data_IF_087990380289
#
_entry.id   IF_087990380289
#
_cell.length_a   1.000
_cell.length_b   1.000
_cell.length_c   1.000
_cell.angle_alpha   90.00
_cell.angle_beta   90.00
_cell.angle_gamma   90.00
#
_symmetry.space_group_name_H-M   'P 1'
#
loop_
_entity.id
_entity.type
_entity.pdbx_description
1 polymer ?
#
# COMPACT_ATOMS: atom_id res chain seq x y z
N UNK A 1 16.24 0.83 22.55
CA UNK A 1 15.63 1.63 21.50
C UNK A 1 13.91 1.80 21.64
N UNK A 2 13.46 3.10 21.58
CA UNK A 2 12.38 2.96 21.38
C UNK A 2 11.37 2.43 20.58
N UNK A 3 9.90 2.16 20.25
CA UNK A 3 9.00 1.85 19.48
C UNK A 3 8.00 1.82 20.21
N UNK A 4 6.59 1.81 19.46
CA UNK A 4 5.18 1.85 19.24
C UNK A 4 4.81 0.38 20.26
N UNK A 5 4.34 -0.10 21.43
CA UNK A 5 4.19 -1.67 21.40
C UNK A 5 2.04 -1.35 21.36
N UNK A 6 1.82 -2.56 21.28
CA UNK A 6 0.63 -2.78 21.75
C UNK A 6 0.38 -4.25 23.04
N UNK A 7 0.26 -3.57 23.98
CA UNK A 7 0.32 -4.61 25.30
C UNK A 7 -0.41 -5.71 25.46
N UNK A 8 -2.22 -4.50 24.86
CA UNK A 8 -3.30 -5.44 24.82
C UNK A 8 -4.43 -4.39 23.08
N UNK A 9 -4.67 -5.90 22.30
CA UNK A 9 -5.78 -4.94 21.40
C UNK A 9 -6.67 -3.66 21.71
N UNK A 10 -6.84 -2.44 21.32
CA UNK A 10 -7.75 -1.77 21.57
C UNK A 10 -7.88 -0.60 20.26
N UNK A 11 -8.17 0.89 21.17
CA UNK A 11 -8.51 1.83 20.16
C UNK A 11 -6.94 2.53 19.95
N UNK A 12 -6.96 3.55 19.82
CA UNK A 12 -5.56 3.87 19.36
C UNK A 12 -4.42 4.27 20.81
N UNK A 13 -5.81 4.43 21.99
CA UNK A 13 -4.73 4.22 23.07
C UNK A 13 -3.89 3.00 23.85
N UNK A 14 -4.19 2.56 22.68
CA UNK A 14 -3.49 0.70 22.97
C UNK A 14 -2.19 0.69 22.66
N UNK A 15 -1.76 1.89 22.10
CA UNK A 15 -0.57 2.68 21.08
C UNK A 15 0.33 2.69 21.83
N UNK A 16 1.83 2.27 22.76
CA UNK A 16 2.37 2.81 23.94
C UNK A 16 3.84 3.13 23.18
N UNK A 17 4.39 4.16 23.28
CA UNK A 17 5.69 4.58 23.03
C UNK A 17 6.46 3.89 24.17
N UNK A 18 7.29 2.44 24.55
CA UNK A 18 7.96 1.98 24.99
C UNK A 18 9.23 1.90 24.88
N UNK A 19 10.54 1.90 25.63
CA UNK A 19 11.49 0.93 25.52
C UNK A 19 11.79 -0.37 25.42
N UNK A 20 12.34 -0.95 25.14
CA UNK A 20 12.56 -2.04 24.00
C UNK A 20 14.05 -2.42 23.38
N UNK A 21 14.52 -3.80 23.77
CA UNK A 21 15.50 -4.13 22.86
C UNK A 21 16.20 -3.68 21.76
N UNK A 22 17.19 -3.57 21.64
CA UNK A 22 17.52 -2.84 20.10
C UNK A 22 17.20 -4.56 19.06
N UNK A 23 16.65 -4.20 17.82
CA UNK A 23 17.19 -5.85 17.15
C UNK A 23 18.49 -5.75 16.83
N UNK A 24 18.58 -6.97 16.63
CA UNK A 24 20.20 -7.44 15.92
C UNK A 24 19.46 -8.07 14.52
N UNK A 25 20.79 -7.80 13.41
CA UNK A 25 20.56 -8.60 12.28
C UNK A 25 21.34 -9.31 11.73
N UNK A 26 20.40 -10.06 11.74
CA UNK A 26 21.00 -11.61 11.48
C UNK A 26 21.61 -11.80 9.89
N UNK A 27 21.85 -12.98 9.61
CA UNK A 27 22.28 -12.90 8.37
C UNK A 27 21.60 -12.96 7.29
N UNK A 28 22.09 -12.09 6.13
CA UNK A 28 21.41 -11.32 5.18
C UNK A 28 20.52 -10.03 5.62
N UNK A 29 20.57 -9.93 6.38
CA UNK A 29 19.76 -8.80 7.21
C UNK A 29 21.18 -7.40 7.74
N UNK A 30 20.39 -6.04 7.40
CA UNK A 30 20.84 -5.06 7.78
C UNK A 30 20.16 -4.18 9.04
N UNK A 31 20.55 -3.66 9.70
CA UNK A 31 19.76 -2.68 11.02
C UNK A 31 19.56 -1.17 10.37
N UNK A 32 18.45 -0.69 10.01
CA UNK A 32 18.16 0.37 9.52
C UNK A 32 18.03 1.38 10.77
N UNK A 33 18.46 2.11 11.02
CA UNK A 33 17.91 4.16 12.09
C UNK A 33 17.05 4.00 11.09
N UNK A 34 15.72 4.26 11.59
CA UNK A 34 14.82 4.64 11.20
C UNK A 34 14.57 6.20 11.33
N UNK A 35 14.20 6.92 10.27
CA UNK A 35 14.12 8.77 9.77
C UNK A 35 12.52 8.56 9.83
N UNK A 36 11.86 7.53 9.26
CA UNK A 36 9.94 7.72 9.27
C UNK A 36 9.79 6.54 8.86
N UNK A 37 8.40 6.18 9.05
CA UNK A 37 7.61 5.17 8.90
C UNK A 37 6.07 5.23 8.57
N UNK A 38 5.26 4.61 7.43
CA UNK A 38 4.13 5.20 7.40
C UNK A 38 3.11 4.49 7.50
N UNK A 39 1.51 4.75 8.03
CA UNK A 39 0.80 4.60 8.14
C UNK A 39 -0.02 3.84 7.38
N UNK A 40 -0.23 2.70 7.80
CA UNK A 40 -1.06 1.58 6.91
C UNK A 40 -2.69 1.33 7.53
N UNK A 41 -3.63 0.86 7.18
CA UNK A 41 -4.70 0.26 7.76
C UNK A 41 -4.22 -0.98 8.08
N UNK A 42 -3.49 -1.84 7.80
CA UNK A 42 -3.04 -3.04 8.14
C UNK A 42 -2.62 -2.90 9.44
N UNK A 43 -1.77 -1.89 9.83
CA UNK A 43 -1.59 -1.06 11.25
C UNK A 43 -2.74 -1.02 12.37
N UNK A 44 -3.59 -0.42 11.71
CA UNK A 44 -4.97 -0.64 12.71
C UNK A 44 -5.50 -1.59 12.86
N UNK A 45 -5.57 -2.68 12.22
CA UNK A 45 -6.36 -3.76 11.90
C UNK A 45 -5.10 -4.56 13.04
N UNK A 46 -3.59 -4.27 13.07
CA UNK A 46 -2.82 -5.45 13.89
C UNK A 46 -3.08 -4.72 15.99
N UNK A 47 -3.02 -3.67 15.57
CA UNK A 47 -3.64 -2.72 16.77
C UNK A 47 -4.85 -2.94 17.63
N UNK A 48 -6.11 -3.34 16.71
CA UNK A 48 -7.21 -3.87 17.04
C UNK A 48 -7.36 -5.59 17.32
N UNK A 49 -6.34 -6.33 17.21
CA UNK A 49 -6.20 -7.82 17.48
C UNK A 49 -6.66 -8.13 16.04
N UNK A 50 -6.83 -7.91 14.51
CA UNK A 50 -7.83 -8.64 13.21
C UNK A 50 -6.71 -8.70 12.59
N UNK A 51 -5.33 -8.56 12.50
CA UNK A 51 -4.31 -8.29 11.66
C UNK A 51 -3.11 -9.11 12.08
N UNK A 52 -2.52 -10.28 13.13
CA UNK A 52 -1.27 -10.40 13.84
C UNK A 52 -0.24 -10.62 12.65
N UNK A 53 1.05 -10.21 13.54
CA UNK A 53 2.51 -10.39 12.56
C UNK A 53 2.24 -11.89 12.64
N UNK A 54 2.84 -11.84 10.84
CA UNK A 54 3.21 -13.70 11.00
C UNK A 54 4.58 -13.99 11.33
N UNK A 55 4.46 -15.32 11.85
CA UNK A 55 5.14 -15.85 12.62
C UNK A 55 6.96 -15.24 12.25
N UNK A 56 7.99 -14.98 13.20
CA UNK A 56 9.29 -14.57 13.20
C UNK A 56 9.32 -12.73 12.62
N UNK A 57 8.43 -12.42 12.45
CA UNK A 57 7.89 -11.05 12.40
C UNK A 57 7.92 -10.14 13.45
N UNK A 58 8.95 -9.04 13.09
CA UNK A 58 8.52 -7.99 14.66
C UNK A 58 7.41 -7.80 15.16
N UNK A 59 7.07 -8.00 16.43
CA UNK A 59 5.85 -7.37 17.19
C UNK A 59 5.32 -6.43 17.31
N UNK A 60 6.38 -5.12 17.21
CA UNK A 60 5.66 -3.92 16.52
C UNK A 60 5.14 -3.45 15.56
N UNK A 61 4.01 -2.26 15.39
CA UNK A 61 3.27 -2.55 13.65
C UNK A 61 4.60 -1.30 13.14
N UNK A 62 4.01 -1.49 11.99
CA UNK A 62 4.95 -0.62 10.65
C UNK A 62 4.90 -1.89 9.60
N UNK A 63 4.26 -1.48 8.46
CA UNK A 63 4.73 -2.44 7.45
C UNK A 63 6.19 -1.83 6.47
N UNK A 64 6.23 -0.01 6.50
CA UNK A 64 7.78 0.18 6.05
C UNK A 64 8.36 1.40 6.44
N UNK A 65 9.47 1.73 6.03
CA UNK A 65 10.06 2.23 6.78
C UNK A 65 10.87 3.21 5.92
N UNK A 66 11.66 4.27 5.86
CA UNK A 66 12.81 4.94 5.14
C UNK A 66 14.42 5.19 6.81
N UNK A 67 15.07 5.41 6.10
CA UNK A 67 15.86 5.40 7.28
C UNK A 67 17.69 5.58 6.59
N UNK A 68 18.44 5.07 7.70
CA UNK A 68 20.08 4.88 6.85
C UNK A 68 20.60 3.27 7.78
N UNK A 69 21.12 2.43 7.09
CA UNK A 69 21.54 1.20 7.51
C UNK A 69 22.45 1.91 8.49
N UNK A 70 22.36 1.47 9.83
CA UNK A 70 23.04 1.61 10.89
C UNK A 70 24.21 0.30 11.35
N UNK A 71 24.49 -0.92 10.97
CA UNK A 71 25.09 -2.07 10.46
C UNK A 71 24.36 -3.67 9.80
N UNK A 72 25.44 -3.99 9.58
CA UNK A 72 25.30 -5.06 8.50
C UNK A 72 25.18 -6.45 9.34
N UNK A 73 24.44 -7.20 9.01
CA UNK A 73 24.42 -8.56 9.40
C UNK A 73 25.63 -9.64 8.47
N UNK A 74 25.76 -10.77 9.14
CA UNK A 74 26.81 -11.60 8.43
C UNK A 74 26.30 -11.90 6.97
N UNK A 75 26.97 -11.50 5.77
CA UNK A 75 26.33 -12.37 4.60
C UNK A 75 26.14 -11.39 3.26
N UNK A 76 25.81 -10.36 4.27
CA UNK A 76 24.98 -8.57 3.67
C UNK A 76 26.46 -8.12 2.94
N UNK A 77 25.72 -7.80 1.16
CA UNK A 77 26.69 -7.43 0.31
C UNK A 77 25.95 -6.44 -0.76
N UNK A 78 26.71 -5.82 -1.41
CA UNK A 78 25.88 -4.72 -1.89
C UNK A 78 25.41 -3.37 -1.38
N UNK A 79 25.39 -3.41 -0.15
CA UNK A 79 25.14 -2.14 0.77
C UNK A 79 25.78 -2.16 1.99
N UNK A 80 26.11 -0.67 2.59
CA UNK A 80 27.23 0.33 3.18
C UNK A 80 26.88 0.71 4.42
N UNK A 81 26.82 0.61 5.14
CA UNK A 81 26.61 1.53 6.77
C UNK A 81 26.43 3.03 6.01
N UNK A 82 25.64 3.87 6.17
CA UNK A 82 24.90 5.27 5.93
C UNK A 82 24.59 5.33 4.53
N UNK A 83 23.76 4.43 3.37
CA UNK A 83 22.74 4.39 2.65
C UNK A 83 21.62 4.74 3.24
N UNK A 84 21.55 5.73 2.30
CA UNK A 84 20.18 6.04 1.93
C UNK A 84 18.85 5.04 1.78
N UNK A 85 18.26 4.16 2.64
CA UNK A 85 17.27 3.68 2.42
C UNK A 85 15.31 3.78 2.54
N UNK A 86 14.75 2.80 2.03
CA UNK A 86 13.54 2.76 2.52
C UNK A 86 12.94 0.98 1.99
N UNK A 87 12.31 0.54 2.65
CA UNK A 87 11.93 -0.78 2.90
C UNK A 87 10.32 -1.12 3.58
N UNK A 88 10.53 -2.65 2.44
CA UNK A 88 9.14 -3.22 2.83
C UNK A 88 8.91 -3.83 3.90
N UNK A 89 7.94 -4.02 4.97
CA UNK A 89 8.45 -4.47 5.98
C UNK A 89 7.23 -6.09 6.28
N UNK A 90 7.39 -6.79 7.64
CA UNK A 90 6.40 -7.36 8.13
C UNK A 90 6.10 -6.75 9.15
N UNK A 91 6.49 -5.54 9.52
CA UNK A 91 6.68 -5.03 10.70
C UNK A 91 7.32 -4.56 11.39
N UNK A 92 7.81 -3.51 12.71
CA UNK A 92 8.57 -3.21 13.44
C UNK A 92 9.02 -1.53 12.70
N UNK A 93 8.42 -1.38 11.80
CA UNK A 93 8.48 0.29 11.09
C UNK A 93 8.29 1.52 12.23
N UNK A 94 7.45 1.41 13.27
CA UNK A 94 7.09 1.88 14.27
C UNK A 94 8.06 1.80 15.26
N UNK A 95 9.41 2.02 15.42
CA UNK A 95 10.42 1.77 16.11
C UNK A 95 11.75 2.56 15.53
N UNK A 96 12.97 3.07 16.35
CA UNK A 96 13.77 4.11 16.44
C UNK A 96 14.51 3.10 15.12
N UNK A 97 14.57 1.56 15.50
CA UNK A 97 15.83 0.55 14.61
C UNK A 97 14.49 -0.08 14.10
N UNK A 98 14.91 -1.02 12.92
CA UNK A 98 14.91 -2.36 12.42
C UNK A 98 15.67 -3.21 12.01
N UNK A 99 15.80 -4.56 11.98
CA UNK A 99 16.35 -4.93 11.05
C UNK A 99 15.38 -5.63 9.91
N UNK A 100 16.41 -5.69 8.84
CA UNK A 100 15.38 -5.85 7.41
C UNK A 100 16.32 -6.97 6.57
N UNK A 101 15.78 -7.86 5.93
CA UNK A 101 16.45 -8.63 4.92
C UNK A 101 16.57 -7.21 3.80
N UNK A 102 17.73 -8.04 3.19
CA UNK A 102 18.60 -7.68 1.64
C UNK A 102 17.74 -7.17 0.82
N UNK A 103 16.76 -8.33 0.16
CA UNK A 103 16.28 -8.58 -0.52
C UNK A 103 15.00 -7.30 -0.25
N UNK A 104 14.48 -6.80 0.81
CA UNK A 104 13.10 -5.93 1.37
C UNK A 104 13.54 -4.77 1.13
N UNK A 105 14.84 -4.14 0.99
CA UNK A 105 15.25 -2.91 0.94
C UNK A 105 15.51 -2.31 -0.64
N UNK A 106 15.12 -1.12 -1.18
CA UNK A 106 15.20 -0.15 -1.72
C UNK A 106 16.38 1.36 -1.83
N UNK A 107 17.00 1.60 -2.44
CA UNK A 107 17.84 2.83 -2.53
C UNK A 107 16.62 4.28 -2.35
N UNK A 108 16.79 5.28 -1.67
CA UNK A 108 15.72 6.40 -1.85
C UNK A 108 16.29 6.86 -3.17
N UNK A 109 14.98 7.07 -3.88
CA UNK A 109 14.77 7.38 -4.84
C UNK A 109 15.69 8.82 -5.19
N UNK A 110 16.42 9.13 -6.53
CA UNK A 110 16.97 10.46 -6.88
C UNK A 110 15.32 11.60 -6.63
N UNK A 111 15.72 12.70 -5.57
CA UNK A 111 14.58 13.63 -5.89
C UNK A 111 13.85 13.60 -4.37
N UNK A 112 13.90 12.76 -3.89
CA UNK A 112 13.07 11.93 -2.59
C UNK A 112 13.39 11.95 -1.41
N UNK A 113 12.88 13.45 -0.90
CA UNK A 113 13.21 13.51 0.88
C UNK A 113 13.24 11.99 1.53
N UNK A 114 14.54 11.83 2.38
CA UNK A 114 14.72 10.36 3.17
C UNK A 114 13.15 10.58 3.75
N UNK A 115 12.45 11.20 4.36
CA UNK A 115 11.53 10.81 5.45
C UNK A 115 10.41 10.57 4.38
N UNK A 116 9.92 11.20 3.40
CA UNK A 116 8.72 11.33 2.73
C UNK A 116 9.14 9.60 1.42
N UNK A 117 10.85 9.12 1.71
CA UNK A 117 10.88 7.33 0.93
C UNK A 117 9.63 6.86 2.13
N UNK A 118 9.41 6.74 3.24
CA UNK A 118 8.53 5.89 3.91
C UNK A 118 7.25 5.77 3.52
N UNK A 119 6.75 6.54 2.29
CA UNK A 119 5.68 6.59 2.02
C UNK A 119 5.48 5.58 0.65
N UNK A 120 6.93 4.90 0.64
CA UNK A 120 6.27 4.11 -1.16
C UNK A 120 6.62 2.98 -0.85
N UNK A 121 7.37 1.78 0.13
CA UNK A 121 7.44 0.83 -0.13
C UNK A 121 5.92 -0.52 0.01
N UNK A 122 4.97 0.07 1.18
CA UNK A 122 4.05 -0.47 0.81
C UNK A 122 2.80 -0.53 -0.50
N UNK A 123 2.71 0.63 -0.40
CA UNK A 123 2.50 1.34 -1.29
C UNK A 123 2.53 0.82 -3.35
N UNK A 124 3.45 1.21 -3.30
CA UNK A 124 3.83 0.39 -4.68
C UNK A 124 4.35 -1.12 -4.72
N UNK A 125 4.64 -1.90 -3.65
CA UNK A 125 4.80 -3.13 -3.83
C UNK A 125 3.32 -3.62 -3.84
N UNK A 126 2.18 -3.21 -3.11
CA UNK A 126 1.19 -3.70 -3.50
C UNK A 126 0.34 -3.54 -4.71
N UNK A 127 0.63 -1.80 -4.80
CA UNK A 127 -0.27 -2.03 -6.38
C UNK A 127 0.84 -2.39 -7.97
N UNK A 128 2.19 -2.28 -7.48
CA UNK A 128 2.82 -3.31 -8.58
C UNK A 128 2.38 -4.87 -8.61
N UNK A 129 2.45 -5.35 -7.88
CA UNK A 129 2.24 -6.94 -7.55
C UNK A 129 0.86 -7.08 -8.21
N UNK A 130 -0.16 -6.94 -7.05
CA UNK A 130 -1.86 -6.93 -7.99
C UNK A 130 -2.16 -6.55 -8.81
N UNK A 131 -1.76 -4.79 -9.56
CA UNK A 131 -2.26 -4.27 -10.52
C UNK A 131 -1.63 -4.74 -11.83
N UNK A 132 -0.13 -5.40 -11.55
CA UNK A 132 0.76 -5.49 -13.06
C UNK A 132 1.11 -6.95 -13.08
N UNK A 133 2.08 -7.63 -11.78
CA UNK A 133 2.34 -8.95 -12.19
C UNK A 133 0.92 -10.03 -12.04
N UNK A 134 0.17 -9.69 -11.46
CA UNK A 134 -1.29 -10.70 -11.05
C UNK A 134 -1.83 -10.32 -12.49
N UNK A 135 -2.33 -9.02 -12.62
CA UNK A 135 -3.73 -8.84 -13.27
C UNK A 135 -3.36 -8.34 -14.42
N UNK A 136 -2.49 -8.04 -14.88
CA UNK A 136 -1.33 -7.73 -16.25
C UNK A 136 -2.04 -6.40 -16.89
N UNK A 137 -2.07 -5.33 -16.52
CA UNK A 137 -2.43 -4.18 -17.18
C UNK A 137 -1.97 -3.70 -17.68
N UNK A 138 -2.80 -3.38 -18.62
CA UNK A 138 -1.80 -3.42 -19.91
C UNK A 138 -1.95 -1.87 -20.49
N UNK A 139 -1.25 -0.68 -21.45
CA UNK A 139 -1.38 0.10 -21.74
C UNK A 139 -2.92 0.57 -22.99
N UNK A 140 -4.13 1.38 -22.34
CA UNK A 140 -4.95 1.38 -23.25
C UNK A 140 -6.35 0.90 -22.15
N UNK A 141 -6.09 -0.21 -21.21
CA UNK A 141 -7.19 -0.95 -20.15
C UNK A 141 -7.72 0.00 -19.21
N UNK A 142 -8.65 -0.07 -19.31
CA UNK A 142 -9.83 0.98 -18.07
C UNK A 142 -9.05 -0.36 -16.61
N UNK A 143 -8.43 0.65 -15.78
CA UNK A 143 -8.42 0.50 -14.48
C UNK A 143 -9.20 1.49 -13.54
N UNK A 144 -9.66 0.28 -12.45
CA UNK A 144 -10.51 1.33 -11.56
C UNK A 144 -10.05 0.51 -10.08
N UNK A 145 -10.11 1.49 -9.42
CA UNK A 145 -9.44 2.15 -7.91
C UNK A 145 -10.68 2.41 -6.86
N UNK A 146 -10.74 1.48 -5.86
CA UNK A 146 -11.23 2.09 -5.04
C UNK A 146 -10.78 2.67 -3.65
N UNK A 147 -10.93 3.78 -3.25
CA UNK A 147 -10.86 4.66 -2.41
C UNK A 147 -9.63 5.33 -3.01
N UNK A 148 -9.36 5.93 -4.58
CA UNK A 148 -8.52 6.50 -5.31
C UNK A 148 -7.62 7.40 -4.23
N UNK A 149 -7.93 8.11 -3.03
CA UNK A 149 -7.38 9.11 -2.38
C UNK A 149 -6.49 8.59 -1.59
N UNK A 150 -6.73 7.00 -1.25
CA UNK A 150 -5.95 6.35 0.24
C UNK A 150 -4.38 6.44 -0.33
N UNK A 151 -3.20 5.77 -0.01
CA UNK A 151 -2.32 5.81 -0.11
C UNK A 151 -2.28 4.75 -1.09
N UNK A 152 -2.56 3.58 -0.99
CA UNK A 152 -2.89 2.81 -2.02
C UNK A 152 -3.48 3.37 -3.70
N UNK A 153 -4.19 4.23 -2.99
CA UNK A 153 -4.89 5.02 -4.62
C UNK A 153 -4.65 6.32 -5.46
N UNK A 154 -3.82 6.69 -4.63
CA UNK A 154 -3.05 7.97 -4.96
C UNK A 154 -1.54 7.18 -5.75
N UNK A 155 -0.69 6.05 -4.99
CA UNK A 155 -0.09 5.62 -6.26
C UNK A 155 -0.83 4.55 -7.08
N UNK A 156 -2.04 3.62 -7.41
CA UNK A 156 -2.49 3.32 -8.49
C UNK A 156 -2.69 4.18 -9.91
N UNK A 157 -3.28 5.42 -9.16
CA UNK A 157 -3.65 6.59 -10.30
C UNK A 157 -2.22 6.52 -10.80
N UNK A 158 -0.93 7.46 -10.66
CA UNK A 158 0.13 7.62 -11.18
C UNK A 158 0.61 6.07 -11.65
N UNK A 159 0.64 5.51 -11.01
CA UNK A 159 1.33 4.11 -11.89
C UNK A 159 0.24 3.53 -13.31
N UNK A 160 -0.68 3.52 -13.18
CA UNK A 160 -1.98 3.64 -14.34
C UNK A 160 -1.36 4.67 -15.43
N UNK A 161 -1.47 5.71 -14.95
CA UNK A 161 -1.11 6.72 -16.04
C UNK A 161 -0.12 6.64 -16.98
N UNK A 162 0.97 6.30 -15.84
CA UNK A 162 2.61 5.92 -16.33
C UNK A 162 2.64 4.94 -17.18
N UNK A 163 1.75 3.88 -17.36
CA UNK A 163 1.84 3.39 -18.54
C UNK A 163 0.62 3.25 -19.22
N UNK A 164 -0.04 4.56 -19.67
CA UNK A 164 -1.04 4.94 -20.26
C UNK A 164 -2.47 3.76 -19.90
N UNK A 165 -3.00 3.56 -19.17
CA UNK A 165 -4.34 3.27 -18.64
C UNK A 165 -5.07 4.38 -18.63
N UNK A 166 -6.18 4.37 -18.84
CA UNK A 166 -7.63 5.13 -18.50
C UNK A 166 -7.77 4.70 -16.71
N UNK A 167 -8.19 5.66 -16.13
CA UNK A 167 -8.26 5.26 -14.80
C UNK A 167 -9.28 5.92 -13.98
N UNK A 168 -10.30 5.42 -13.43
CA UNK A 168 -11.36 5.53 -12.98
C UNK A 168 -11.24 5.11 -11.33
N UNK A 169 -11.53 6.40 -10.70
CA UNK A 169 -11.45 6.14 -9.03
C UNK A 169 -12.85 6.25 -8.41
N UNK A 170 -13.23 5.42 -7.12
CA UNK A 170 -13.98 5.67 -6.07
C UNK A 170 -13.31 6.78 -5.43
N UNK A 171 -13.99 7.81 -4.52
CA UNK A 171 -13.89 8.88 -3.51
C UNK A 171 -14.99 9.30 -2.54
N UNK A 172 -14.75 9.58 -1.75
CA UNK A 172 -15.84 10.34 -0.66
C UNK A 172 -15.48 11.36 -0.61
N UNK A 173 -16.28 12.58 -1.78
CA UNK A 173 -16.38 14.08 -1.69
C UNK A 173 -15.76 14.30 -2.64
N UNK A 174 -16.07 15.87 -2.66
CA UNK A 174 -15.33 16.53 -4.13
C UNK A 174 -13.69 16.74 -4.24
N UNK A 175 -13.70 17.13 -2.68
CA UNK A 175 -11.97 17.67 -2.36
C UNK A 175 -11.32 16.33 -2.78
N UNK A 176 -11.69 15.15 -2.52
CA UNK A 176 -10.89 14.11 -2.65
C UNK A 176 -10.31 14.17 -3.92
N UNK A 177 -11.86 13.96 -4.70
CA UNK A 177 -11.97 13.79 -5.99
C UNK A 177 -11.00 14.62 -6.82
N UNK A 178 -10.76 15.76 -6.40
CA UNK A 178 -9.83 16.59 -7.03
C UNK A 178 -8.45 16.34 -6.69
N UNK A 179 -8.43 15.85 -5.76
CA UNK A 179 -6.82 15.41 -5.09
C UNK A 179 -7.11 14.27 -6.15
N UNK A 180 -7.20 13.57 -6.95
CA UNK A 180 -7.48 12.12 -7.92
C UNK A 180 -6.93 12.83 -9.10
N UNK A 181 -8.15 13.50 -9.08
CA UNK A 181 -8.03 14.36 -10.88
C UNK A 181 -5.95 14.80 -11.11
N UNK A 182 -5.90 15.90 -9.95
CA UNK A 182 -4.61 16.35 -10.11
C UNK A 182 -3.70 15.05 -10.22
N UNK A 183 -3.69 14.19 -9.42
CA UNK A 183 -2.52 13.06 -10.31
C UNK A 183 -2.78 12.19 -11.36
N UNK A 184 -3.91 12.30 -12.01
CA UNK A 184 -4.36 11.95 -13.84
C UNK A 184 -5.50 10.98 -13.41
N UNK A 185 -5.62 11.14 -12.27
CA UNK A 185 -7.65 9.89 -12.89
C UNK A 185 -8.82 10.57 -13.81
N UNK A 186 -9.21 9.50 -14.27
CA UNK A 186 -9.71 10.20 -15.61
C UNK A 186 -11.29 10.65 -15.18
N UNK A 187 -11.66 9.60 -14.57
CA UNK A 187 -13.22 8.99 -14.10
C UNK A 187 -13.45 9.12 -12.56
N UNK A 188 -13.95 10.09 -12.42
CA UNK A 188 -13.97 10.82 -10.84
C UNK A 188 -15.63 10.17 -10.57
N UNK A 189 -15.57 9.13 -8.89
CA UNK A 189 -16.75 8.81 -8.74
C UNK A 189 -16.88 8.46 -7.42
N UNK A 190 -17.87 9.94 -6.90
CA UNK A 190 -18.12 9.86 -5.63
C UNK A 190 -19.59 8.80 -5.17
N UNK A 191 -18.24 8.19 -4.23
CA UNK A 191 -19.33 6.32 -4.13
C UNK A 191 -20.40 7.18 -3.28
N UNK A 192 -20.32 8.15 -2.31
CA UNK A 192 -21.80 8.71 -1.55
C UNK A 192 -23.31 9.12 -2.11
N UNK A 193 -22.45 9.26 -3.79
CA UNK A 193 -23.40 9.72 -4.58
C UNK A 193 -23.76 9.66 -5.79
N UNK A 194 -23.19 8.10 -6.04
CA UNK A 194 -23.36 7.70 -7.49
C UNK A 194 -22.77 6.24 -7.44
N UNK A 195 -23.73 5.56 -8.23
CA UNK A 195 -23.32 4.27 -8.48
C UNK A 195 -22.24 3.97 -9.35
N UNK A 196 -20.94 3.59 -8.96
CA UNK A 196 -19.67 3.16 -9.77
C UNK A 196 -19.72 2.37 -10.80
N UNK A 197 -20.65 1.32 -10.53
CA UNK A 197 -21.07 0.10 -12.03
C UNK A 197 -21.21 1.24 -13.21
N UNK A 198 -22.24 2.01 -12.85
CA UNK A 198 -23.08 2.89 -13.94
C UNK A 198 -21.96 4.16 -14.52
N UNK A 199 -21.42 4.41 -13.72
CA UNK A 199 -20.13 5.50 -13.71
C UNK A 199 -19.65 5.23 -14.90
N UNK A 200 -18.65 3.91 -14.46
CA UNK A 200 -17.94 3.21 -15.12
C UNK A 200 -17.95 2.46 -16.51
N UNK A 201 -19.47 2.04 -16.75
CA UNK A 201 -20.03 1.37 -17.83
C UNK A 201 -20.29 2.49 -19.13
N UNK A 202 -21.23 3.84 -18.42
CA UNK A 202 -21.04 5.30 -18.95
C UNK A 202 -19.71 5.44 -19.53
N UNK A 203 -18.61 5.70 -19.03
CA UNK A 203 -17.60 6.55 -19.27
C UNK A 203 -16.54 5.34 -20.23
N UNK A 204 -17.04 4.22 -20.42
CA UNK A 204 -16.07 3.12 -20.66
C UNK A 204 -17.50 2.71 -22.42
N UNK A 205 -18.64 3.16 -22.75
CA UNK A 205 -19.54 2.77 -23.36
C UNK A 205 -19.83 1.36 -23.12
N UNK A 206 -20.43 1.01 -22.25
CA UNK A 206 -20.52 -0.49 -21.62
C UNK A 206 -19.52 -1.66 -21.64
N UNK A 207 -18.39 -1.36 -21.94
CA UNK A 207 -17.59 -2.34 -21.52
C UNK A 207 -17.05 -2.89 -20.41
N UNK A 208 -16.64 -1.42 -19.55
CA UNK A 208 -16.42 -1.93 -18.02
C UNK A 208 -14.77 -1.82 -17.79
N UNK A 209 -14.23 -2.29 -16.75
CA UNK A 209 -13.04 -1.95 -16.44
C UNK A 209 -12.34 -3.70 -16.51
N UNK A 210 -11.13 -3.13 -17.10
CA UNK A 210 -10.15 -4.46 -17.50
C UNK A 210 -9.53 -4.91 -16.00
N UNK A 211 -9.44 -3.80 -15.04
CA UNK A 211 -8.83 -4.51 -13.75
C UNK A 211 -9.29 -3.31 -12.85
N UNK A 212 -10.08 -4.44 -11.79
CA UNK A 212 -10.39 -3.54 -10.45
C UNK A 212 -9.29 -3.58 -9.32
N UNK A 213 -8.88 -2.81 -8.56
CA UNK A 213 -8.24 -2.70 -7.86
C UNK A 213 -9.08 -2.63 -6.39
N UNK A 214 -9.16 -3.38 -5.37
CA UNK A 214 -10.46 -3.42 -4.58
C UNK A 214 -9.88 -3.44 -3.07
N UNK A 215 -10.52 -2.32 -2.28
CA UNK A 215 -10.23 -2.76 -0.93
C UNK A 215 -11.48 -2.78 -0.01
N UNK A 216 -12.32 -3.27 -0.73
CA UNK A 216 -13.67 -3.42 0.00
C UNK A 216 -14.23 -4.81 0.14
N UNK A 217 -14.10 -5.50 -0.26
CA UNK A 217 -14.32 -7.14 -0.47
C UNK A 217 -15.50 -7.56 -0.63
N UNK A 218 -16.24 -7.76 0.13
CA UNK A 218 -17.55 -8.93 0.53
C UNK A 218 -18.41 -7.31 -0.18
N UNK A 219 -18.80 -6.28 0.13
CA UNK A 219 -19.70 -5.66 0.19
C UNK A 219 -19.65 -4.93 -1.18
N UNK A 220 -18.63 -5.13 -1.95
CA UNK A 220 -18.44 -4.17 -3.57
C UNK A 220 -18.47 -5.77 -4.79
N UNK A 221 -18.58 -6.88 -3.88
CA UNK A 221 -18.20 -7.91 -5.07
C UNK A 221 -19.03 -8.13 -6.26
N UNK A 222 -20.42 -7.95 -6.08
CA UNK A 222 -21.14 -8.28 -6.70
C UNK A 222 -21.16 -7.16 -8.06
N UNK A 223 -20.93 -5.64 -7.69
CA UNK A 223 -21.15 -4.92 -8.18
C UNK A 223 -19.59 -4.76 -9.17
N UNK A 224 -18.80 -5.07 -8.39
CA UNK A 224 -17.51 -5.26 -9.25
C UNK A 224 -17.07 -6.38 -10.38
N UNK A 225 -17.96 -7.21 -10.06
CA UNK A 225 -18.46 -8.47 -11.07
C UNK A 225 -19.11 -7.86 -12.37
N UNK A 226 -20.27 -6.79 -12.42
CA UNK A 226 -20.63 -6.21 -12.93
C UNK A 226 -20.26 -5.19 -13.73
N UNK A 227 -19.26 -4.45 -13.06
CA UNK A 227 -18.33 -3.27 -13.18
C UNK A 227 -17.00 -3.46 -14.54
N UNK A 228 -17.07 -4.99 -14.56
CA UNK A 228 -15.79 -5.56 -15.21
C UNK A 228 -16.21 -5.42 -16.18
N UNK A 229 -15.05 -5.64 -17.55
CA UNK A 229 -14.85 -6.09 -18.65
C UNK A 229 -15.10 -7.49 -18.84
N UNK A 230 -15.35 -7.88 -20.21
CA UNK A 230 -15.15 -9.27 -20.50
C UNK A 230 -13.20 -9.02 -20.37
N UNK A 231 -13.14 -10.47 -20.20
CA UNK A 231 -11.95 -10.77 -19.84
C UNK A 231 -11.81 -10.06 -18.62
N UNK A 232 -11.71 -9.23 -18.04
CA UNK A 232 -11.73 -8.43 -16.77
C UNK A 232 -11.08 -8.97 -15.42
N UNK A 233 -10.53 -8.21 -14.80
CA UNK A 233 -9.92 -9.02 -13.46
C UNK A 233 -10.05 -8.08 -12.13
N UNK A 234 -10.75 -8.32 -11.31
CA UNK A 234 -10.46 -8.04 -9.83
C UNK A 234 -9.67 -8.67 -8.76
N UNK A 235 -8.77 -8.09 -8.53
CA UNK A 235 -7.84 -7.77 -7.57
C UNK A 235 -8.42 -7.25 -6.11
N UNK A 236 -8.47 -7.84 -5.35
CA UNK A 236 -8.67 -8.04 -3.90
C UNK A 236 -7.91 -7.71 -3.20
N UNK A 237 -7.27 -6.75 -2.33
CA UNK A 237 -5.93 -6.42 -1.41
C UNK A 237 -6.64 -6.35 -0.23
N UNK A 238 -7.96 -5.67 0.36
CA UNK A 238 -8.83 -5.26 1.44
C UNK A 238 -10.32 -5.78 1.51
N UNK A 239 -10.44 -5.71 3.00
CA UNK A 239 -11.42 -6.84 3.27
C UNK A 239 -12.65 -5.28 4.09
N UNK A 240 -12.71 -3.90 3.80
CA UNK A 240 -13.05 -2.84 4.61
C UNK A 240 -14.89 -3.06 4.31
N UNK A 241 -15.29 -4.20 4.14
CA UNK A 241 -16.44 -4.20 3.29
C UNK A 241 -17.18 -5.90 3.75
N UNK A 242 -16.13 -6.17 4.17
CA UNK A 242 -16.65 -7.66 5.00
C UNK A 242 -15.78 -8.67 4.18
N UNK A 243 -15.46 -10.20 4.64
CA UNK A 243 -14.71 -10.74 4.49
C UNK A 243 -15.55 -12.13 3.66
N UNK A 244 -16.67 -11.98 3.69
CA UNK A 244 -17.27 -13.11 3.09
C UNK A 244 -19.24 -12.81 2.18
N UNK A 245 -18.79 -13.11 1.03
CA UNK A 245 -20.05 -12.44 0.53
C UNK A 245 -20.02 -13.88 -0.52
N UNK A 246 -21.91 -13.63 -1.38
CA UNK A 246 -21.93 -14.30 -2.59
C UNK A 246 -21.38 -14.27 -3.87
N UNK A 247 -21.36 -14.66 -4.55
CA UNK A 247 -20.31 -14.86 -5.88
C UNK A 247 -21.00 -15.63 -7.47
N UNK A 248 -21.41 -14.67 -7.90
CA UNK A 248 -22.22 -15.34 -9.19
C UNK A 248 -21.39 -15.80 -10.18
N UNK A 249 -20.99 -16.87 -10.33
CA UNK A 249 -20.70 -17.91 -10.79
C UNK A 249 -20.68 -17.40 -12.32
N UNK A 250 -22.01 -17.79 -13.13
CA UNK A 250 -22.43 -17.56 -14.03
C UNK A 250 -22.14 -15.53 -14.72
N UNK A 251 -22.27 -14.36 -13.62
CA UNK A 251 -21.68 -13.29 -14.32
C UNK A 251 -20.36 -13.84 -14.80
N UNK A 252 -19.56 -14.04 -13.91
CA UNK A 252 -18.14 -14.64 -14.23
C UNK A 252 -17.79 -15.34 -15.39
N UNK A 253 -18.32 -16.31 -15.68
CA UNK A 253 -18.33 -17.37 -17.36
C UNK A 253 -19.01 -16.07 -18.16
N UNK A 254 -19.74 -15.71 -18.67
CA UNK A 254 -19.85 -14.63 -19.15
C UNK A 254 -19.23 -13.68 -19.47
N UNK A 255 -18.41 -13.23 -18.41
CA UNK A 255 -17.69 -12.17 -18.87
C UNK A 255 -15.78 -12.71 -18.87
N UNK A 256 -15.91 -14.01 -18.82
CA UNK A 256 -14.33 -14.63 -18.42
C UNK A 256 -13.26 -14.23 -17.90
N UNK A 257 -14.31 -13.93 -16.56
CA UNK A 257 -13.56 -12.76 -15.64
C UNK A 257 -12.47 -13.64 -14.92
N UNK A 258 -11.77 -13.14 -14.14
CA UNK A 258 -11.20 -13.60 -13.21
C UNK A 258 -11.27 -12.54 -11.36
N UNK A 259 -11.48 -13.44 -10.40
CA UNK A 259 -11.33 -12.85 -9.00
C UNK A 259 -10.30 -13.06 -8.23
N UNK A 260 -9.31 -12.89 -8.14
CA UNK A 260 -7.69 -12.76 -6.85
C UNK A 260 -8.06 -11.93 -5.65
N UNK A 261 -7.18 -12.94 -4.71
CA UNK A 261 -7.14 -11.98 -3.64
C UNK A 261 -6.34 -12.23 -2.95
N UNK A 262 -4.90 -11.09 -2.76
CA UNK A 262 -3.71 -11.03 -2.38
C UNK A 262 -3.62 -10.42 -0.98
N UNK A 263 -2.48 -10.83 -0.25
CA UNK A 263 -1.81 -10.36 1.30
C UNK A 263 -0.41 -10.66 0.90
N UNK A 264 0.07 -8.95 1.31
CA UNK A 264 1.59 -8.80 0.78
C UNK A 264 2.78 -9.10 2.01
N UNK A 265 2.00 -8.63 3.17
CA UNK A 265 2.87 -8.76 4.74
C UNK A 265 3.26 -10.26 4.72
N UNK A 266 2.25 -11.04 4.27
CA UNK A 266 2.62 -12.91 4.61
C UNK A 266 2.89 -13.96 3.74
N UNK A 267 3.51 -13.12 2.72
CA UNK A 267 4.41 -13.51 1.61
C UNK A 267 5.48 -14.15 2.33
N UNK A 268 6.13 -15.27 1.82
CA UNK A 268 7.36 -15.36 2.44
C UNK A 268 8.53 -14.76 1.43
N UNK A 269 9.66 -14.47 2.36
CA UNK A 269 10.72 -13.61 1.98
C UNK A 269 11.39 -13.31 0.42
N UNK A 270 11.58 -14.49 0.02
CA UNK A 270 11.78 -14.74 -1.68
C UNK A 270 10.50 -13.95 -2.18
N UNK A 271 9.35 -14.60 -2.48
CA UNK A 271 8.55 -13.68 -2.98
C UNK A 271 8.57 -12.09 -2.73
N UNK A 272 8.78 -11.51 -1.68
CA UNK A 272 8.18 -10.09 -1.24
C UNK A 272 9.80 -9.61 -2.16
N UNK A 273 11.07 -10.31 -2.01
CA UNK A 273 12.36 -9.95 -2.71
C UNK A 273 12.06 -9.74 -4.27
N UNK A 274 11.26 -11.03 -4.84
CA UNK A 274 10.63 -10.68 -6.19
C UNK A 274 9.71 -9.78 -6.95
N UNK A 275 8.93 -9.23 -5.44
CA UNK A 275 8.66 -8.09 -5.82
C UNK A 275 9.25 -6.40 -5.68
N UNK A 276 9.80 -6.36 -5.12
CA UNK A 276 10.93 -5.52 -4.20
C UNK A 276 12.03 -5.26 -5.57
N UNK A 277 12.39 -6.29 -6.61
CA UNK A 277 13.03 -6.21 -7.24
C UNK A 277 12.70 -5.85 -8.56
N UNK A 278 11.30 -6.12 -9.09
CA UNK A 278 10.17 -5.82 -9.99
C UNK A 278 9.99 -4.17 -9.98
N UNK A 279 9.73 -3.71 -8.75
CA UNK A 279 9.32 -2.28 -8.40
C UNK A 279 10.60 -1.74 -8.66
N UNK A 280 11.57 -2.22 -8.17
CA UNK A 280 12.80 -1.39 -8.15
C UNK A 280 13.22 -0.87 -9.80
N UNK A 281 13.10 -2.55 -10.53
CA UNK A 281 13.54 -2.11 -12.30
C UNK A 281 12.17 -1.46 -13.00
N UNK A 282 11.48 -1.05 -12.56
CA UNK A 282 10.19 -0.69 -13.11
C UNK A 282 9.38 0.41 -12.92
N UNK A 283 9.52 0.55 -11.12
CA UNK A 283 9.01 1.52 -11.07
C UNK A 283 10.15 3.00 -10.61
N UNK A 284 11.03 2.50 -9.65
CA UNK A 284 11.84 3.43 -9.65
C UNK A 284 11.98 4.15 -10.28
N UNK A 285 12.81 4.06 -11.77
CA UNK A 285 12.74 5.08 -12.34
C UNK A 285 11.70 5.72 -13.09
N UNK A 286 10.44 5.72 -12.83
CA UNK A 286 9.83 6.46 -12.69
C UNK A 286 9.25 7.79 -11.60
N UNK A 287 9.69 7.10 -10.48
CA UNK A 287 9.73 8.48 -9.36
C UNK A 287 10.95 9.03 -9.96
N UNK A 288 12.04 8.80 -9.82
CA UNK A 288 13.80 9.54 -9.92
C UNK A 288 13.30 9.98 -11.35
N UNK A 289 12.23 10.34 -12.33
CA UNK A 289 11.91 10.72 -13.06
C UNK A 289 10.79 11.95 -13.21
N UNK A 290 10.06 11.96 -12.05
CA UNK A 290 9.22 12.54 -11.42
C UNK A 290 7.83 12.27 -11.78
N UNK A 291 7.92 11.26 -13.05
CA UNK A 291 6.52 10.91 -13.36
C UNK A 291 5.34 10.39 -12.34
N UNK A 292 6.27 9.35 -10.83
CA UNK A 292 5.70 9.36 -9.84
C UNK A 292 6.14 9.51 -8.92
N UNK A 293 5.09 10.10 -7.74
CA UNK A 293 6.06 10.67 -6.59
C UNK A 293 5.13 10.07 -5.33
N UNK A 294 5.91 10.27 -3.89
CA UNK A 294 4.99 9.95 -2.84
C UNK A 294 3.84 10.86 -2.62
N UNK A 295 2.61 10.85 -2.06
CA UNK A 295 1.45 11.75 -1.44
C UNK A 295 2.12 11.35 -0.51
N UNK A 296 2.14 12.61 0.46
CA UNK A 296 1.84 12.72 2.04
C UNK A 296 1.30 14.37 2.30
N UNK A 297 0.02 13.02 3.08
CA UNK A 297 -1.17 14.22 4.20
C UNK A 297 -0.60 14.84 4.83
N UNK A 298 0.26 14.50 5.80
CA UNK A 298 0.97 14.89 7.13
C UNK A 298 1.93 14.18 7.64
N UNK A 299 2.66 14.44 8.08
CA UNK A 299 3.55 14.05 9.45
C UNK A 299 3.64 14.22 10.95
N UNK A 300 3.61 13.37 11.24
CA UNK A 300 3.64 13.20 13.32
C UNK A 300 4.66 12.55 13.35
N UNK A 301 5.48 13.10 14.96
CA UNK A 301 5.98 12.20 15.45
C UNK A 301 5.68 10.51 16.07
N UNK A 302 6.67 10.24 15.96
CA UNK A 302 6.72 8.22 15.92
C UNK A 302 5.70 8.17 17.58
N UNK A 303 6.21 8.84 18.78
CA UNK A 303 5.67 9.19 19.83
C UNK A 303 3.94 8.71 19.53
N UNK A 304 3.38 10.04 18.64
CA UNK A 304 2.04 9.95 18.40
C UNK A 304 1.53 8.93 17.20
N UNK A 305 1.95 8.08 17.03
CA UNK A 305 1.66 7.23 15.90
C UNK A 305 -0.72 6.72 16.42
N UNK A 306 -0.61 6.41 18.09
CA UNK A 306 -2.17 6.50 17.90
C UNK A 306 -2.62 7.57 17.23
N UNK A 307 -2.41 9.35 17.18
CA UNK A 307 -3.15 9.97 16.31
C UNK A 307 -3.10 10.08 14.77
N UNK A 308 -2.20 9.35 14.46
CA UNK A 308 -1.64 8.55 12.82
C UNK A 308 -2.89 7.71 12.13
N UNK A 309 -2.91 6.82 14.01
CA UNK A 309 -4.25 5.70 13.62
C UNK A 309 -5.51 6.58 13.44
N UNK A 310 -5.54 7.28 14.27
CA UNK A 310 -7.16 8.62 14.57
C UNK A 310 -7.25 8.66 13.12
N UNK A 311 -6.41 9.73 12.30
CA UNK A 311 -6.56 10.23 11.00
C UNK A 311 -6.79 8.91 9.97
N UNK A 312 -6.32 7.72 9.69
CA UNK A 312 -6.48 7.04 9.29
C UNK A 312 -7.87 5.68 9.05
N UNK A 313 -8.44 6.13 10.42
CA UNK A 313 -9.64 5.36 11.26
C UNK A 313 -11.22 6.83 10.40
N UNK A 314 -10.50 7.89 10.62
CA UNK A 314 -11.59 9.09 10.07
C UNK A 314 -11.72 9.23 8.65
N UNK A 315 -10.89 8.77 7.55
CA UNK A 315 -10.45 8.40 6.56
C UNK A 315 -10.79 10.01 6.13
N UNK A 316 -10.00 10.97 6.80
CA UNK A 316 -9.85 12.53 6.34
C UNK A 316 -8.58 12.84 5.32
N UNK A 317 -7.78 12.25 5.37
CA UNK A 317 -6.77 11.95 4.55
C UNK A 317 -6.37 11.97 3.40
N UNK A 318 -5.77 12.36 2.44
CA UNK A 318 -5.00 12.16 1.21
C UNK A 318 -3.82 11.58 0.95
N UNK A 319 -3.90 10.36 0.11
CA UNK A 319 -2.31 9.80 0.20
C UNK A 319 -1.73 9.13 1.62
N UNK A 320 -0.77 9.46 2.34
CA UNK A 320 -0.23 8.75 3.23
C UNK A 320 0.32 9.63 4.81
N UNK A 321 0.08 8.95 5.81
CA UNK A 321 0.48 9.97 6.81
C UNK A 321 2.07 8.99 7.53
N UNK A 322 3.01 10.16 7.59
CA UNK A 322 4.31 9.42 8.05
C UNK A 322 4.15 9.96 9.42
N UNK A 323 4.90 9.02 9.76
CA UNK A 323 5.64 9.10 11.40
C UNK A 323 7.18 9.03 10.90
N UNK A 324 7.57 10.34 12.02
CA UNK A 324 9.09 10.21 12.09
C UNK A 324 9.47 10.12 13.64
N UNK A 325 10.96 9.61 13.64
CA UNK A 325 11.48 9.05 14.38
C UNK A 325 12.32 10.78 15.45
#
# INVERSE_FOLDING_TARGET
>A
MYAITIPEPGGPEALVWAEVPDPVPSEGEVLVEVAAAAVNRADVLQRQGFYNPPPGASPYPGLECSGRIAALGPGVSGWSVGDEVCALLSGGGYAEKVAVPIGQLLPVPDGVDLAAAAALPEVVCTVWSNVFMVSHLRPGETLLVHGGASGIGTMAIQLGKAIGAKVAVTAGGPDKLARCAELGADILIDYREQDFVDEVLKATDGVGADVILDIMGAKYLERNVRALAVNGRLAVIGLQGGAKGELNLGALLTKRAAVTATSLRGRPAAEKAAIVAAVREHVWPLIAGGRVRPVVDRTLPLSDAAEGHRVIEASTHVGKVLLTA
#
